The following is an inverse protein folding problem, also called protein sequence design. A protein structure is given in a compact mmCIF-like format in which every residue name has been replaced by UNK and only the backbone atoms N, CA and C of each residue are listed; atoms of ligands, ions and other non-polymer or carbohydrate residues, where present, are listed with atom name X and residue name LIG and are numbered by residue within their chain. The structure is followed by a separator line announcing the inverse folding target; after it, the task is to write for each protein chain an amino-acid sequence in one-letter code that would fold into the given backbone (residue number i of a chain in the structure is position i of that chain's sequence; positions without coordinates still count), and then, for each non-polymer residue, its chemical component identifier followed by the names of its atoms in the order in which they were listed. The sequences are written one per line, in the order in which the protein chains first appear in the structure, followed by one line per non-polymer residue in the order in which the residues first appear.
data_IF_641495090360
#
_entry.id   IF_641495090360
#
_cell.length_a   1.000
_cell.length_b   1.000
_cell.length_c   1.000
_cell.angle_alpha   90.00
_cell.angle_beta   90.00
_cell.angle_gamma   90.00
#
_symmetry.space_group_name_H-M   'P 1'
#
loop_
_entity.id
_entity.type
_entity.pdbx_description
1 polymer ?
#
# COMPACT_ATOMS: atom_id res chain seq x y z
N UNK A 1 -16.17 2.31 16.09
CA UNK A 1 -16.60 1.03 16.04
C UNK A 1 -17.45 0.64 17.62
N UNK A 2 -18.33 -0.52 17.87
CA UNK A 2 -18.93 -0.30 19.63
C UNK A 2 -18.85 -2.05 19.02
N UNK A 3 -19.11 -2.64 20.69
CA UNK A 3 -19.17 -3.83 20.70
C UNK A 3 -20.54 -4.31 20.32
N UNK A 4 -20.75 -5.78 19.72
CA UNK A 4 -21.54 -6.02 19.12
C UNK A 4 -21.88 -5.57 17.47
N UNK A 5 -21.19 -4.85 16.88
CA UNK A 5 -20.88 -4.10 15.43
C UNK A 5 -20.82 -5.73 14.93
N UNK A 6 -21.07 -5.56 13.63
CA UNK A 6 -20.56 -6.99 12.80
C UNK A 6 -19.60 -6.73 12.22
N UNK A 7 -18.42 -7.78 12.55
CA UNK A 7 -16.73 -7.35 11.39
C UNK A 7 -17.55 -8.54 10.01
N UNK A 8 -17.56 -8.16 8.82
CA UNK A 8 -17.69 -8.43 7.14
C UNK A 8 -16.17 -9.05 6.76
N UNK A 9 -15.81 -9.94 6.16
CA UNK A 9 -15.29 -9.58 5.19
C UNK A 9 -15.87 -9.34 3.37
N UNK A 10 -15.39 -8.40 2.79
CA UNK A 10 -16.08 -7.99 0.99
C UNK A 10 -15.06 -8.33 0.53
N UNK A 11 -15.61 -8.80 -0.80
CA UNK A 11 -14.61 -9.41 -1.66
C UNK A 11 -14.41 -10.16 -2.11
N UNK A 12 -13.30 -11.10 -2.64
CA UNK A 12 -13.06 -11.96 -2.99
C UNK A 12 -12.69 -13.38 -2.01
N UNK A 13 -13.28 -14.88 -2.33
CA UNK A 13 -13.16 -16.22 -0.80
C UNK A 13 -11.49 -16.39 -1.03
N UNK A 14 -11.01 -16.43 0.07
CA UNK A 14 -9.52 -17.10 0.21
C UNK A 14 -8.81 -18.30 -0.49
N UNK A 15 -7.96 -17.98 -0.56
CA UNK A 15 -6.98 -19.12 -1.67
C UNK A 15 -5.80 -19.70 -0.61
N UNK A 16 -5.05 -20.90 -0.65
CA UNK A 16 -3.89 -20.74 -0.33
C UNK A 16 -2.48 -20.00 -1.27
N UNK A 17 -2.78 -18.85 -1.18
CA UNK A 17 -1.87 -17.53 -1.47
C UNK A 17 -1.19 -16.84 -0.83
N UNK A 18 0.21 -16.50 -0.71
CA UNK A 18 1.04 -15.53 -0.25
C UNK A 18 1.35 -15.53 1.33
N UNK A 19 1.30 -17.26 1.64
CA UNK A 19 1.59 -17.84 3.12
C UNK A 19 2.56 -17.52 3.42
N UNK A 20 2.79 -15.83 4.57
CA UNK A 20 4.11 -15.38 4.98
C UNK A 20 4.46 -14.87 3.92
N UNK A 21 3.70 -14.07 3.06
CA UNK A 21 4.52 -13.25 1.69
C UNK A 21 5.13 -11.99 2.93
N UNK A 22 4.63 -11.38 4.17
CA UNK A 22 5.47 -10.68 4.94
C UNK A 22 6.77 -10.60 5.02
N UNK A 23 7.19 -12.29 5.34
CA UNK A 23 8.25 -12.57 5.77
C UNK A 23 9.20 -12.59 4.68
N UNK A 24 8.44 -13.33 3.85
CA UNK A 24 9.43 -13.32 2.58
C UNK A 24 10.22 -12.17 2.06
N UNK A 25 9.35 -11.06 1.46
CA UNK A 25 9.42 -9.93 1.32
C UNK A 25 10.56 -9.41 2.38
N UNK A 26 10.96 -9.90 3.39
CA UNK A 26 11.92 -9.10 4.58
C UNK A 26 12.97 -9.88 4.04
N UNK A 27 13.54 -10.88 3.41
CA UNK A 27 14.52 -11.64 2.97
C UNK A 27 15.05 -10.92 1.85
N UNK A 28 16.66 -10.70 1.68
CA UNK A 28 17.44 -10.74 0.44
C UNK A 28 16.74 -11.60 -0.84
N UNK A 29 16.45 -11.05 -2.07
CA UNK A 29 16.36 -12.19 -2.71
C UNK A 29 17.55 -13.12 -3.53
N UNK A 30 17.38 -14.48 -3.81
CA UNK A 30 17.59 -15.07 -4.40
C UNK A 30 18.27 -16.64 -3.06
N UNK A 31 17.71 -16.11 -1.98
CA UNK A 31 18.58 -17.50 -0.77
C UNK A 31 17.58 -18.17 -0.51
N UNK A 32 16.27 -18.30 -1.23
CA UNK A 32 14.73 -18.65 -0.68
C UNK A 32 15.05 -20.81 -1.39
N UNK A 33 14.54 -20.90 -0.49
CA UNK A 33 13.51 -23.26 -0.99
C UNK A 33 12.79 -22.52 -1.99
N UNK A 34 12.60 -23.70 -2.60
CA UNK A 34 11.51 -23.27 -3.95
C UNK A 34 10.20 -23.36 -3.46
N UNK A 35 9.89 -23.62 -2.13
CA UNK A 35 8.52 -24.05 -1.36
C UNK A 35 8.34 -21.87 -1.49
N UNK A 36 9.51 -20.90 -0.62
CA UNK A 36 8.85 -20.03 -0.37
C UNK A 36 8.83 -19.21 -1.57
N UNK A 37 9.54 -19.22 -2.59
CA UNK A 37 9.19 -18.80 -3.98
C UNK A 37 7.64 -19.03 -4.49
N UNK A 38 7.16 -20.26 -4.79
CA UNK A 38 5.89 -20.35 -4.90
C UNK A 38 4.58 -19.36 -3.76
N UNK A 39 5.08 -19.60 -2.31
CA UNK A 39 4.28 -18.32 -1.65
C UNK A 39 3.99 -17.02 -1.83
N UNK A 40 5.32 -16.68 -2.80
CA UNK A 40 5.85 -15.14 -3.64
C UNK A 40 4.77 -14.89 -4.72
N UNK A 41 4.21 -15.74 -5.21
CA UNK A 41 3.24 -15.80 -6.56
C UNK A 41 1.77 -15.27 -6.22
N UNK A 42 1.53 -13.80 -6.55
CA UNK A 42 0.46 -13.37 -6.38
C UNK A 42 -0.45 -13.72 -7.65
N UNK A 43 -1.89 -13.51 -7.30
CA UNK A 43 -2.92 -13.46 -8.24
C UNK A 43 -4.07 -12.33 -7.71
N UNK A 44 -3.84 -11.71 -8.84
CA UNK A 44 -5.03 -10.53 -8.88
C UNK A 44 -6.49 -10.96 -9.84
N UNK A 45 -7.45 -10.46 -9.32
CA UNK A 45 -8.62 -10.70 -9.79
C UNK A 45 -9.40 -8.61 -10.46
N UNK A 46 -8.69 -8.06 -10.76
CA UNK A 46 -9.35 -6.51 -10.76
C UNK A 46 -10.95 -6.14 -11.13
N UNK A 47 -11.42 -7.00 -11.16
CA UNK A 47 -12.51 -7.31 -12.04
C UNK A 47 -13.74 -7.09 -10.41
N UNK A 48 -13.01 -8.16 -9.60
CA UNK A 48 -13.94 -8.40 -7.99
C UNK A 48 -13.40 -7.55 -7.08
N UNK A 49 -12.41 -6.55 -7.61
CA UNK A 49 -12.17 -5.34 -6.68
C UNK A 49 -13.18 -4.27 -7.22
N UNK A 50 -13.35 -4.40 -8.56
CA UNK A 50 -14.22 -3.05 -9.08
C UNK A 50 -15.78 -3.68 -8.32
N UNK A 51 -16.14 -4.42 -8.48
CA UNK A 51 -17.34 -5.00 -7.03
C UNK A 51 -17.52 -4.55 -6.11
N UNK A 52 -16.07 -4.96 -5.48
CA UNK A 52 -15.80 -4.25 -3.91
C UNK A 52 -16.15 -2.83 -3.81
N UNK A 53 -15.85 -2.04 -4.89
CA UNK A 53 -15.54 -0.50 -4.77
C UNK A 53 -16.75 0.03 -5.10
N UNK A 54 -17.87 -0.77 -6.21
CA UNK A 54 -19.06 -0.17 -6.24
C UNK A 54 -19.70 -0.70 -5.06
N UNK A 55 -19.48 -1.51 -3.88
CA UNK A 55 -20.74 -1.51 -2.89
C UNK A 55 -19.84 -0.18 -2.19
N UNK A 56 -18.58 -0.03 -1.90
CA UNK A 56 -18.07 0.91 -1.37
C UNK A 56 -18.98 2.60 -1.49
N UNK A 57 -18.66 2.50 -2.84
CA UNK A 57 -19.32 3.73 -3.23
C UNK A 57 -20.52 4.42 -2.95
N UNK A 58 -21.36 2.97 -3.19
CA UNK A 58 -22.80 2.99 -2.43
C UNK A 58 -23.32 3.32 -1.79
N UNK A 59 -22.00 2.68 -0.57
CA UNK A 59 -22.07 3.23 0.89
C UNK A 59 -21.85 4.88 0.69
N UNK A 60 -20.70 4.77 0.55
CA UNK A 60 -20.38 6.69 0.35
C UNK A 60 -21.38 7.39 0.10
N UNK A 61 -22.04 7.17 -1.08
CA UNK A 61 -22.94 8.41 -1.61
C UNK A 61 -24.26 8.53 -0.48
N UNK A 62 -24.45 7.33 0.11
CA UNK A 62 -25.40 7.41 1.40
C UNK A 62 -24.97 8.62 1.94
N UNK A 63 -23.78 9.04 2.24
CA UNK A 63 -23.48 10.31 2.97
C UNK A 63 -23.60 10.38 4.77
N UNK A 64 -24.64 11.09 5.54
CA UNK A 64 -25.02 10.80 6.72
C UNK A 64 -25.29 9.20 7.10
N UNK A 65 -25.96 8.60 6.34
CA UNK A 65 -26.45 6.77 5.93
C UNK A 65 -25.95 6.10 5.68
N UNK A 66 -24.64 6.62 5.82
CA UNK A 66 -23.36 4.89 5.29
C UNK A 66 -23.16 3.91 6.31
N UNK A 67 -23.49 2.71 5.94
CA UNK A 67 -23.34 1.82 6.98
C UNK A 67 -22.47 1.52 7.09
N UNK A 68 -20.80 1.67 6.52
CA UNK A 68 -19.79 1.55 7.04
C UNK A 68 -19.10 2.13 8.36
N UNK A 69 -18.88 1.77 9.38
CA UNK A 69 -18.31 2.04 10.74
C UNK A 69 -17.11 2.69 10.20
N UNK A 70 -16.05 1.62 9.54
CA UNK A 70 -15.00 1.32 9.11
C UNK A 70 -14.41 0.22 8.43
N UNK A 71 -13.76 0.65 7.78
CA UNK A 71 -12.82 0.04 6.71
C UNK A 71 -11.39 -0.17 6.52
N UNK A 72 -11.13 -1.16 6.31
CA UNK A 72 -9.52 -1.73 5.70
C UNK A 72 -9.37 -2.42 4.92
N UNK A 73 -8.04 -2.42 4.15
CA UNK A 73 -8.10 -3.51 3.28
C UNK A 73 -6.81 -4.60 3.95
N UNK A 74 -7.32 -5.47 3.34
CA UNK A 74 -6.22 -6.96 3.56
C UNK A 74 -5.03 -7.14 2.90
N UNK A 75 -4.23 -7.20 3.55
CA UNK A 75 -2.84 -7.26 2.68
C UNK A 75 -1.86 -7.94 3.14
N UNK A 76 -0.90 -7.79 3.56
CA UNK A 76 0.00 -8.59 4.06
C UNK A 76 -0.82 -9.05 5.62
N UNK A 77 -0.39 -10.50 5.82
CA UNK A 77 -0.91 -11.30 6.77
C UNK A 77 -2.31 -11.90 6.72
N UNK A 78 -3.04 -11.50 5.97
CA UNK A 78 -4.02 -11.62 5.43
C UNK A 78 -5.21 -11.03 6.85
N UNK A 79 -6.29 -12.23 7.19
CA UNK A 79 -7.34 -11.18 7.94
C UNK A 79 -6.87 -11.62 8.96
N UNK A 80 -6.00 -12.32 9.59
CA UNK A 80 -5.52 -12.07 10.84
C UNK A 80 -4.33 -11.24 11.22
N UNK A 81 -3.94 -10.15 9.96
CA UNK A 81 -3.78 -8.45 10.86
C UNK A 81 -4.99 -7.77 10.66
N UNK A 82 -5.68 -7.50 9.31
CA UNK A 82 -6.47 -6.69 9.22
C UNK A 82 -8.07 -6.55 10.37
N UNK A 83 -8.20 -7.77 10.55
CA UNK A 83 -9.45 -7.63 11.63
C UNK A 83 -9.28 -7.49 13.25
N UNK A 84 -7.73 -8.08 13.69
CA UNK A 84 -7.18 -7.72 14.84
C UNK A 84 -6.82 -6.29 14.97
N UNK A 85 -6.11 -5.06 14.17
CA UNK A 85 -6.03 -4.41 13.84
C UNK A 85 -7.42 -3.27 13.86
N UNK A 86 -8.67 -3.47 13.11
CA UNK A 86 -9.51 -2.79 13.49
C UNK A 86 -10.30 -2.81 14.56
N UNK A 87 -10.39 -3.95 15.23
CA UNK A 87 -10.48 -3.94 16.15
C UNK A 87 -9.66 -3.69 17.61
N UNK A 88 -8.44 -3.40 17.60
CA UNK A 88 -7.53 -2.91 18.85
C UNK A 88 -7.81 -1.26 18.31
N UNK A 89 -7.72 -0.54 16.71
CA UNK A 89 -7.94 0.47 16.55
C UNK A 89 -9.20 1.38 17.14
N UNK A 90 -10.18 0.33 18.09
CA UNK A 90 -11.29 1.13 18.39
C UNK A 90 -11.36 0.52 20.21
N UNK A 91 -10.55 -0.16 20.62
CA UNK A 91 -9.72 -0.65 21.72
C UNK A 91 -10.71 -1.90 22.05
N UNK A 92 -11.07 -2.56 21.14
CA UNK A 92 -12.21 -3.33 21.62
C UNK A 92 -11.34 -4.97 21.77
N UNK A 93 -12.19 -6.43 22.31
CA UNK A 93 -11.82 -7.36 21.37
C UNK A 93 -12.54 -7.82 20.25
N UNK A 94 -12.95 -8.91 20.27
CA UNK A 94 -13.11 -10.03 18.97
C UNK A 94 -13.46 -11.15 18.54
N UNK A 95 -14.91 -11.57 18.28
CA UNK A 95 -15.00 -12.98 18.48
C UNK A 95 -15.11 -13.32 16.85
N UNK A 96 -14.81 -14.48 16.35
CA UNK A 96 -14.72 -15.07 15.03
C UNK A 96 -15.45 -16.10 15.08
N UNK A 97 -16.40 -16.73 13.49
CA UNK A 97 -16.15 -18.37 13.25
C UNK A 97 -15.41 -18.47 11.81
N UNK A 98 -14.39 -19.24 12.05
CA UNK A 98 -13.75 -19.75 10.90
C UNK A 98 -14.37 -20.06 9.84
N UNK A 99 -15.25 -20.49 10.03
CA UNK A 99 -15.80 -21.65 8.53
C UNK A 99 -17.32 -20.54 8.40
N UNK A 100 -17.06 -19.13 8.66
CA UNK A 100 -17.70 -18.25 8.05
C UNK A 100 -17.60 -17.28 6.90
N UNK A 101 -15.60 -17.34 6.97
CA UNK A 101 -14.56 -16.99 6.04
C UNK A 101 -14.98 -17.43 4.88
N UNK A 102 -15.16 -16.99 3.78
CA UNK A 102 -15.71 -17.69 2.61
C UNK A 102 -13.86 -18.26 1.60
N UNK A 103 -14.37 -19.37 1.14
CA UNK A 103 -12.85 -19.69 0.48
C UNK A 103 -13.43 -20.36 -0.92
N UNK A 104 -12.28 -20.57 -1.59
CA UNK A 104 -12.58 -21.32 -2.80
C UNK A 104 -11.47 -22.84 -2.73
N UNK A 105 -11.07 -22.88 -1.89
CA UNK A 105 -10.29 -24.47 -1.35
C UNK A 105 -10.87 -24.95 -0.66
N UNK A 106 -11.11 -26.30 -0.20
CA UNK A 106 -11.92 -27.12 0.44
C UNK A 106 -10.19 -27.89 1.14
N UNK A 107 -10.27 -27.68 2.00
CA UNK A 107 -8.47 -28.25 2.81
C UNK A 107 -7.75 -27.54 3.45
N UNK A 108 -8.04 -26.19 3.33
CA UNK A 108 -6.66 -25.44 3.91
C UNK A 108 -7.26 -25.41 5.68
N UNK A 109 -6.03 -25.77 6.15
CA UNK A 109 -5.91 -25.52 8.06
C UNK A 109 -6.79 -24.32 8.12
N UNK A 110 -6.96 -24.00 9.51
CA UNK A 110 -7.40 -22.88 10.07
C UNK A 110 -6.14 -21.80 9.84
N UNK A 111 -4.56 -22.03 9.91
CA UNK A 111 -3.57 -20.82 9.55
C UNK A 111 -3.52 -20.76 7.96
N UNK A 112 -4.10 -21.44 7.39
CA UNK A 112 -4.01 -20.80 5.78
C UNK A 112 -5.56 -20.22 5.91
N UNK A 113 -6.56 -20.61 6.68
CA UNK A 113 -7.59 -19.73 6.16
C UNK A 113 -7.70 -18.70 6.62
N UNK A 114 -7.06 -18.21 7.87
CA UNK A 114 -6.86 -16.97 8.82
C UNK A 114 -5.47 -15.78 8.65
N UNK A 115 -4.69 -16.37 7.41
CA UNK A 115 -3.27 -15.71 7.24
C UNK A 115 -3.28 -15.75 5.65
N UNK A 116 -3.89 -16.24 5.03
CA UNK A 116 -3.46 -16.32 3.40
C UNK A 116 -3.28 -14.47 2.90
N UNK A 117 -2.89 -14.11 2.00
CA UNK A 117 -2.50 -13.12 1.95
C UNK A 117 -3.40 -13.13 0.06
N UNK A 118 -4.55 -13.17 0.27
CA UNK A 118 -5.38 -13.44 -1.55
C UNK A 118 -5.97 -12.52 -1.33
N UNK A 119 -6.11 -11.61 -2.39
CA UNK A 119 -6.35 -10.27 -2.85
C UNK A 119 -7.83 -9.66 -2.97
N UNK A 120 -7.90 -8.76 -3.29
CA UNK A 120 -9.11 -7.88 -3.38
C UNK A 120 -10.31 -7.96 -2.10
N UNK A 121 -9.58 -8.10 -0.80
CA UNK A 121 -10.34 -8.24 0.00
C UNK A 121 -10.57 -7.21 1.00
N UNK A 122 -11.42 -6.56 1.66
CA UNK A 122 -11.53 -5.41 3.11
C UNK A 122 -12.67 -6.16 3.83
N UNK A 123 -12.13 -5.72 5.13
CA UNK A 123 -12.68 -5.77 6.11
C UNK A 123 -13.24 -4.62 6.44
N UNK A 124 -14.44 -4.40 7.08
CA UNK A 124 -15.05 -3.50 7.48
C UNK A 124 -16.19 -4.19 8.53
N UNK A 125 -16.47 -2.99 9.81
CA UNK A 125 -17.57 -3.02 10.58
C UNK A 125 -19.02 -2.51 10.52
N UNK A 126 -20.23 -2.95 10.51
CA UNK A 126 -21.31 -2.43 10.43
C UNK A 126 -22.13 -2.34 11.82
N UNK A 127 -23.07 -1.69 12.01
CA UNK A 127 -23.96 -2.04 12.92
C UNK A 127 -25.02 -3.53 12.34
N UNK A 128 -25.64 -3.96 13.56
CA UNK A 128 -26.16 -5.02 12.77
C UNK A 128 -27.56 -5.05 12.29
N UNK A 129 -28.22 -3.60 12.75
CA UNK A 129 -29.52 -3.10 12.32
C UNK A 129 -28.98 -3.23 10.41
N UNK A 130 -28.16 -2.52 10.37
CA UNK A 130 -28.11 -2.23 8.49
C UNK A 130 -27.60 -3.26 7.66
N UNK A 131 -27.19 -4.73 8.78
CA UNK A 131 -26.65 -6.48 7.81
C UNK A 131 -27.42 -5.97 6.25
N UNK A 132 -28.88 -5.95 6.42
CA UNK A 132 -30.08 -6.17 4.78
C UNK A 132 -29.79 -5.41 4.35
N UNK A 133 -29.42 -4.11 4.35
CA UNK A 133 -29.35 -2.58 3.51
C UNK A 133 -27.88 -3.32 2.96
N UNK A 134 -27.15 -3.19 3.85
CA UNK A 134 -25.69 -3.69 3.03
C UNK A 134 -25.34 -4.76 2.34
N UNK A 135 -26.35 -5.85 2.47
CA UNK A 135 -26.59 -7.07 1.84
C UNK A 135 -27.11 -6.93 0.29
N UNK A 136 -28.41 -6.10 0.70
CA UNK A 136 -28.94 -5.52 -0.78
C UNK A 136 -27.48 -4.76 -1.86
N UNK A 137 -27.26 -3.80 -1.11
CA UNK A 137 -25.93 -3.70 -1.78
C UNK A 137 -25.00 -4.65 -2.03
N UNK A 138 -24.58 -5.53 -1.95
CA UNK A 138 -23.77 -6.41 -2.27
C UNK A 138 -24.13 -7.36 -3.23
N UNK A 139 -25.56 -7.39 -3.50
CA UNK A 139 -26.52 -8.39 -4.13
C UNK A 139 -26.47 -7.80 -5.59
N UNK A 140 -27.04 -6.08 -5.38
CA UNK A 140 -26.68 -5.31 -6.74
C UNK A 140 -25.42 -5.57 -7.80
N UNK A 141 -24.50 -5.29 -6.03
CA UNK A 141 -23.12 -5.17 -7.21
C UNK A 141 -22.64 -6.61 -7.33
N UNK A 142 -23.42 -7.91 -7.07
CA UNK A 142 -22.55 -9.19 -6.95
C UNK A 142 -21.50 -8.97 -6.02
N UNK A 143 -21.17 -8.42 -5.05
CA UNK A 143 -19.94 -8.15 -4.57
C UNK A 143 -19.86 -9.36 -3.17
N UNK A 144 -19.20 -10.87 -3.61
CA UNK A 144 -19.30 -11.50 -2.49
C UNK A 144 -19.20 -11.01 -0.52
N UNK A 145 -19.39 -11.33 0.12
CA UNK A 145 -19.07 -10.64 1.44
C UNK A 145 -19.95 -12.04 2.18
N UNK A 146 -19.21 -11.99 3.81
CA UNK A 146 -19.61 -12.48 4.85
C UNK A 146 -19.42 -12.27 5.92
N UNK A 147 -20.38 -11.78 7.21
CA UNK A 147 -20.12 -11.66 8.52
C UNK A 147 -19.74 -12.73 8.98
N UNK A 148 -17.94 -12.56 9.42
CA UNK A 148 -17.18 -13.58 9.66
C UNK A 148 -16.97 -13.35 11.40
N UNK A 149 -17.68 -12.26 12.21
CA UNK A 149 -17.73 -12.06 13.84
C UNK A 149 -18.34 -10.63 13.94
N UNK A 150 -17.54 -10.84 15.35
CA UNK A 150 -18.19 -9.34 15.83
C UNK A 150 -17.50 -9.04 16.60
N UNK A 151 -17.47 -7.31 17.29
CA UNK A 151 -16.62 -6.91 18.08
C UNK A 151 -16.94 -7.00 19.57
N UNK A 152 -16.14 -7.14 20.51
CA UNK A 152 -17.04 -7.44 22.09
C UNK A 152 -16.20 -6.41 22.94
N UNK A 153 -16.87 -6.43 23.87
CA UNK A 153 -16.03 -5.48 24.71
C UNK A 153 -14.93 -6.05 25.48
N UNK A 154 -15.02 -6.48 25.94
CA UNK A 154 -13.73 -8.11 26.46
C UNK A 154 -12.59 -8.10 25.54
N UNK A 155 -11.85 -7.46 25.83
CA UNK A 155 -10.31 -7.43 25.12
C UNK A 155 -9.71 -8.86 24.47
N UNK A 156 -10.36 -9.48 23.98
CA UNK A 156 -9.79 -10.96 24.05
C UNK A 156 -9.84 -11.04 21.97
N UNK A 157 -9.35 -11.98 21.54
CA UNK A 157 -9.37 -12.35 20.12
C UNK A 157 -9.69 -14.14 20.31
N UNK A 158 -10.90 -13.67 20.20
CA UNK A 158 -11.24 -15.51 19.73
C UNK A 158 -11.71 -15.58 18.19
N UNK A 159 -11.34 -17.01 18.22
CA UNK A 159 -11.54 -17.37 16.68
C UNK A 159 -11.66 -19.21 16.89
N UNK A 160 -13.09 -19.71 16.83
CA UNK A 160 -13.85 -20.34 16.89
C UNK A 160 -14.03 -21.69 15.39
N UNK A 161 -13.97 -22.72 15.79
CA UNK A 161 -14.12 -23.38 14.08
C UNK A 161 -15.28 -24.84 14.67
N UNK A 162 -16.31 -24.42 13.91
CA UNK A 162 -17.22 -25.24 14.15
C UNK A 162 -17.25 -26.62 13.11
N UNK A 163 -16.59 -26.72 12.95
CA UNK A 163 -16.09 -28.47 11.92
C UNK A 163 -15.89 -29.25 13.41
N UNK A 164 -14.85 -28.76 14.26
CA UNK A 164 -14.32 -29.06 15.41
C UNK A 164 -15.10 -29.81 16.36
N UNK A 165 -14.58 -30.49 17.65
CA UNK A 165 -16.07 -30.75 18.58
C UNK A 165 -15.58 -29.87 19.69
N UNK A 166 -17.16 -29.59 20.00
CA UNK A 166 -16.98 -28.00 20.75
C UNK A 166 -16.13 -28.72 22.10
N UNK A 167 -15.48 -28.00 22.86
CA UNK A 167 -15.06 -27.70 23.98
C UNK A 167 -13.31 -28.66 23.60
N UNK A 168 -12.83 -28.90 22.53
CA UNK A 168 -11.60 -29.75 21.89
C UNK A 168 -10.94 -28.11 22.02
N UNK A 169 -9.28 -28.08 22.03
CA UNK A 169 -8.77 -27.26 21.98
C UNK A 169 -8.72 -26.67 20.50
N UNK A 170 -9.11 -27.97 19.91
CA UNK A 170 -8.81 -27.33 18.00
C UNK A 170 -10.27 -27.31 17.57
N UNK A 171 -11.18 -26.77 18.65
CA UNK A 171 -12.91 -25.79 18.28
C UNK A 171 -12.18 -24.25 18.28
N UNK A 172 -11.33 -24.08 19.19
CA UNK A 172 -10.99 -22.59 19.08
C UNK A 172 -9.38 -22.61 19.18
N UNK A 173 -9.12 -22.45 17.76
CA UNK A 173 -7.46 -21.96 17.18
C UNK A 173 -7.38 -20.86 17.73
N UNK A 174 -7.90 -19.75 18.16
CA UNK A 174 -7.12 -18.67 18.58
C UNK A 174 -8.07 -18.46 20.02
N UNK A 175 -7.19 -18.13 20.91
CA UNK A 175 -7.84 -17.62 22.39
C UNK A 175 -7.10 -16.86 22.69
N UNK A 176 -6.39 -15.72 22.96
CA UNK A 176 -6.12 -14.68 23.55
C UNK A 176 -6.28 -13.45 23.95
N UNK A 177 -5.87 -13.10 24.71
CA UNK A 177 -5.98 -11.15 24.95
C UNK A 177 -4.94 -10.64 23.36
N UNK A 178 -6.10 -9.70 23.28
CA UNK A 178 -5.25 -8.78 22.26
C UNK A 178 -4.14 -8.12 22.28
N UNK A 179 -3.83 -8.00 23.40
CA UNK A 179 -2.01 -7.47 24.04
C UNK A 179 -1.06 -8.18 23.82
N UNK A 180 -1.46 -9.41 23.63
CA UNK A 180 -0.46 -10.24 23.28
C UNK A 180 -0.08 -10.72 22.37
N UNK A 181 -0.92 -10.30 21.42
CA UNK A 181 -0.47 -10.38 19.11
C UNK A 181 -0.12 -8.92 19.57
N UNK A 182 -0.60 -7.44 19.86
CA UNK A 182 -0.10 -6.56 19.46
C UNK A 182 0.79 -6.29 20.34
N UNK A 183 1.19 -6.70 21.28
CA UNK A 183 1.94 -6.09 22.52
C UNK A 183 3.60 -5.65 21.37
N UNK A 184 3.91 -4.70 22.14
CA UNK A 184 4.81 -4.10 21.06
C UNK A 184 6.12 -4.95 21.96
N UNK A 185 7.44 -5.44 21.45
CA UNK A 185 8.92 -5.28 21.71
C UNK A 185 9.11 -4.12 22.05
N UNK A 186 10.54 -3.93 22.61
CA UNK A 186 11.59 -2.78 22.95
C UNK A 186 11.73 -2.53 21.76
N UNK A 187 11.80 -0.98 21.20
CA UNK A 187 12.37 -0.14 19.97
C UNK A 187 13.59 -0.70 20.06
N UNK A 188 13.81 -0.98 18.82
CA UNK A 188 14.98 -1.59 17.60
C UNK A 188 16.05 -0.34 18.35
N UNK A 189 17.22 -0.92 18.80
CA UNK A 189 18.45 0.55 18.69
C UNK A 189 19.40 -0.16 17.39
N UNK A 190 19.57 0.43 16.51
CA UNK A 190 20.93 0.58 15.64
C UNK A 190 22.05 1.87 15.93
N UNK A 191 23.17 0.67 15.95
CA UNK A 191 24.57 1.72 16.69
C UNK A 191 25.37 1.17 15.08
N UNK A 192 25.13 2.79 14.32
CA UNK A 192 25.85 2.59 12.72
C UNK A 192 26.70 3.68 12.86
N UNK A 193 28.04 3.62 11.89
CA UNK A 193 28.94 3.92 11.68
C UNK A 193 28.53 4.36 10.34
N UNK A 194 28.77 6.20 9.77
CA UNK A 194 29.22 6.95 9.08
C UNK A 194 30.30 6.65 8.06
N UNK A 195 30.11 5.92 6.60
CA UNK A 195 31.07 5.85 5.94
C UNK A 195 31.83 6.65 4.86
N UNK A 196 33.21 6.86 4.74
CA UNK A 196 33.25 7.85 3.60
C UNK A 196 33.61 7.76 2.48
N UNK A 197 33.20 8.15 1.89
CA UNK A 197 33.76 7.35 -0.04
C UNK A 197 34.12 8.82 -0.85
N UNK A 198 35.31 8.25 -1.23
CA UNK A 198 36.04 9.09 -1.73
C UNK A 198 35.62 8.52 -3.64
N UNK A 199 35.58 9.30 -4.40
CA UNK A 199 35.22 9.61 -5.78
C UNK A 199 36.51 9.97 -7.04
N UNK A 200 36.84 9.69 -7.65
CA UNK A 200 37.93 10.20 -9.08
C UNK A 200 36.82 10.87 -9.09
N UNK A 201 37.33 12.14 -10.13
CA UNK A 201 36.86 13.10 -10.84
C UNK A 201 36.66 12.47 -11.94
N UNK A 202 35.49 12.56 -13.01
CA UNK A 202 35.03 12.20 -14.10
C UNK A 202 36.04 12.95 -15.15
N UNK A 203 36.78 12.44 -15.82
CA UNK A 203 37.71 12.97 -16.90
C UNK A 203 36.98 12.73 -17.93
N UNK A 204 36.24 13.92 -18.75
CA UNK A 204 35.67 14.03 -19.94
C UNK A 204 36.62 14.81 -21.11
N UNK A 205 37.72 14.57 -20.76
CA UNK A 205 38.77 15.32 -22.32
C UNK A 205 38.62 14.52 -23.93
N UNK A 206 38.56 13.59 -23.60
CA UNK A 206 38.20 13.03 -24.99
C UNK A 206 36.82 12.36 -24.61
N UNK A 207 35.86 13.01 -24.63
CA UNK A 207 34.34 12.35 -24.77
C UNK A 207 33.79 13.44 -26.16
N UNK A 208 33.92 12.18 -26.66
CA UNK A 208 32.35 12.52 -28.24
C UNK A 208 31.31 12.98 -27.77
N UNK A 209 31.16 14.29 -27.48
CA UNK A 209 29.75 14.37 -27.39
C UNK A 209 28.58 14.19 -27.98
N UNK A 210 28.51 14.11 -29.62
CA UNK A 210 27.71 13.27 -30.74
C UNK A 210 27.22 11.73 -29.90
N UNK A 211 28.30 11.12 -29.77
CA UNK A 211 28.44 9.71 -29.10
C UNK A 211 27.69 9.72 -27.77
N UNK A 212 27.83 10.64 -26.46
CA UNK A 212 27.47 11.01 -25.20
C UNK A 212 26.31 11.44 -25.13
N UNK A 213 25.36 11.92 -26.02
CA UNK A 213 23.89 12.37 -26.46
C UNK A 213 23.51 11.09 -26.80
N UNK A 214 24.20 10.21 -28.15
CA UNK A 214 23.04 8.79 -28.54
C UNK A 214 23.30 8.36 -27.45
N UNK A 215 24.13 7.68 -26.58
CA UNK A 215 23.99 7.16 -25.04
C UNK A 215 22.91 7.51 -24.23
N UNK A 216 22.69 8.66 -24.04
CA UNK A 216 22.05 9.26 -22.86
C UNK A 216 20.79 9.14 -23.29
N UNK A 217 20.23 9.14 -24.68
CA UNK A 217 18.96 8.78 -25.45
C UNK A 217 18.62 7.38 -25.37
N UNK A 218 19.69 6.62 -25.57
CA UNK A 218 19.35 5.13 -25.30
C UNK A 218 19.42 4.70 -23.85
N UNK A 219 19.66 5.09 -23.14
CA UNK A 219 19.43 4.65 -21.65
C UNK A 219 17.34 4.65 -20.96
N UNK A 220 17.56 3.74 -20.81
CA UNK A 220 16.29 3.04 -20.79
C UNK A 220 15.16 4.52 -19.35
N UNK A 221 16.17 4.92 -18.82
CA UNK A 221 15.46 6.03 -17.57
C UNK A 221 15.30 7.11 -18.50
N UNK A 222 16.06 7.45 -19.74
CA UNK A 222 15.58 8.72 -20.55
C UNK A 222 15.13 8.45 -21.41
N UNK A 223 15.39 7.50 -21.90
CA UNK A 223 14.39 6.83 -23.67
C UNK A 223 12.89 6.85 -23.34
N UNK A 224 12.15 7.00 -24.56
CA UNK A 224 10.68 7.11 -24.49
C UNK A 224 10.27 5.87 -23.57
N UNK A 225 8.97 6.80 -23.16
CA UNK A 225 8.43 5.73 -21.72
C UNK A 225 7.11 5.10 -22.66
N UNK A 226 6.98 5.20 -23.61
CA UNK A 226 5.56 4.99 -24.49
C UNK A 226 4.84 3.81 -23.85
N UNK A 227 6.09 2.52 -25.01
CA UNK A 227 5.71 1.08 -24.20
C UNK A 227 5.12 0.95 -22.72
N UNK A 228 4.97 1.79 -21.20
CA UNK A 228 5.11 1.76 -20.24
C UNK A 228 3.26 2.21 -20.13
N UNK A 229 3.01 3.33 -20.94
CA UNK A 229 1.88 4.29 -20.87
C UNK A 229 0.78 3.70 -21.76
N UNK A 230 1.05 3.10 -22.81
CA UNK A 230 0.00 2.89 -24.07
C UNK A 230 -0.63 1.33 -23.79
N UNK A 231 -0.11 0.61 -22.64
CA UNK A 231 -1.08 -0.60 -22.04
C UNK A 231 -1.54 -0.37 -20.65
N UNK A 232 -1.51 0.97 -20.34
CA UNK A 232 -2.68 1.57 -19.54
C UNK A 232 -3.76 2.27 -20.02
N UNK A 233 -4.94 2.27 -19.53
CA UNK A 233 -5.93 2.79 -19.55
C UNK A 233 -5.53 4.46 -19.38
N UNK A 234 -6.08 5.93 -19.63
CA UNK A 234 -5.48 7.07 -19.01
C UNK A 234 -7.09 7.87 -19.46
N UNK A 235 -8.22 7.87 -19.64
CA UNK A 235 -9.15 8.22 -20.20
C UNK A 235 -10.25 8.02 -19.53
N UNK A 236 -10.53 6.52 -18.83
CA UNK A 236 -11.58 6.21 -17.96
C UNK A 236 -12.16 7.13 -16.78
N UNK A 237 -13.40 7.28 -16.86
CA UNK A 237 -14.29 8.14 -15.43
C UNK A 237 -14.00 9.65 -16.67
N UNK A 238 -13.44 9.88 -16.98
CA UNK A 238 -13.87 11.54 -18.27
C UNK A 238 -12.64 12.47 -17.44
N UNK A 239 -12.08 12.31 -16.41
CA UNK A 239 -11.88 13.80 -15.61
C UNK A 239 -10.27 13.52 -15.83
N UNK A 240 -9.32 12.52 -16.68
CA UNK A 240 -8.17 12.86 -16.94
C UNK A 240 -7.85 14.27 -17.94
N UNK A 241 -7.29 15.57 -17.09
CA UNK A 241 -6.71 16.33 -18.40
C UNK A 241 -5.91 16.02 -18.93
N UNK A 242 -4.86 15.99 -17.85
CA UNK A 242 -3.62 15.54 -18.53
C UNK A 242 -3.03 14.63 -18.14
N UNK A 243 -2.97 13.75 -19.37
CA UNK A 243 -1.79 12.16 -19.41
C UNK A 243 -0.87 12.61 -19.64
N UNK A 244 0.10 11.60 -19.72
CA UNK A 244 1.53 11.60 -20.19
C UNK A 244 1.84 12.08 -21.26
N UNK A 245 1.09 11.55 -22.25
CA UNK A 245 0.98 12.18 -23.86
C UNK A 245 1.08 13.57 -24.00
N UNK A 246 1.79 14.61 -24.83
CA UNK A 246 1.85 15.77 -25.44
C UNK A 246 1.89 16.34 -26.78
N UNK A 247 0.41 17.03 -27.09
CA UNK A 247 0.74 17.91 -28.16
C UNK A 247 0.32 16.73 -29.58
N UNK A 248 0.18 17.31 -30.65
CA UNK A 248 -0.18 16.35 -32.17
C UNK A 248 0.10 15.33 -32.45
N UNK A 249 1.52 15.08 -31.86
CA UNK A 249 2.37 13.85 -32.12
C UNK A 249 2.22 12.75 -30.98
N UNK A 250 1.50 12.89 -29.89
CA UNK A 250 1.76 12.41 -29.15
C UNK A 250 2.98 11.82 -28.31
N UNK A 251 4.03 12.32 -28.00
CA UNK A 251 5.15 12.75 -27.57
C UNK A 251 4.74 12.31 -25.51
N UNK A 252 5.34 11.14 -25.18
CA UNK A 252 5.36 11.21 -23.56
C UNK A 252 6.08 11.49 -22.79
N UNK A 253 5.93 13.11 -22.95
CA UNK A 253 6.61 13.96 -22.02
C UNK A 253 6.27 15.09 -20.87
N UNK A 254 4.88 14.42 -20.68
CA UNK A 254 4.30 15.79 -19.84
C UNK A 254 4.73 15.17 -18.04
N UNK A 255 5.18 16.24 -17.51
CA UNK A 255 5.88 16.44 -16.56
C UNK A 255 5.24 16.21 -15.23
N UNK A 256 3.97 16.05 -15.34
CA UNK A 256 3.04 15.64 -14.08
C UNK A 256 1.50 15.30 -14.76
N UNK A 257 0.34 14.40 -14.15
CA UNK A 257 -0.74 14.18 -13.93
C UNK A 257 -1.36 15.20 -13.41
N UNK A 258 -2.53 15.42 -14.38
CA UNK A 258 -3.87 16.16 -13.57
C UNK A 258 -5.04 15.52 -14.09
N UNK A 259 -6.00 15.47 -12.98
CA UNK A 259 -7.42 15.63 -12.92
C UNK A 259 -8.12 16.15 -12.72
N UNK A 260 -9.49 16.18 -12.89
CA UNK A 260 -10.58 16.96 -12.37
C UNK A 260 -11.17 16.73 -11.44
N UNK A 261 -11.44 17.09 -10.32
CA UNK A 261 -13.00 17.08 -9.18
C UNK A 261 -13.91 16.25 -9.90
N UNK A 262 -14.61 17.66 -10.73
CA UNK A 262 -15.58 16.66 -11.28
C UNK A 262 -16.11 16.88 -12.54
N UNK A 263 -17.18 17.00 -13.32
CA UNK A 263 -17.43 17.33 -14.55
C UNK A 263 -17.82 18.69 -15.43
N UNK A 264 -18.20 19.59 -14.51
CA UNK A 264 -18.35 21.13 -14.44
C UNK A 264 -17.29 22.28 -14.20
N UNK A 265 -16.35 22.15 -13.01
CA UNK A 265 -15.54 22.98 -12.90
C UNK A 265 -14.09 22.65 -13.81
N UNK A 266 -12.98 23.60 -13.22
CA UNK A 266 -11.70 23.27 -13.80
C UNK A 266 -10.63 23.11 -12.18
N UNK A 267 -11.22 22.68 -11.54
CA UNK A 267 -10.45 22.29 -10.32
C UNK A 267 -10.14 20.97 -10.33
N UNK A 268 -9.15 20.41 -9.74
CA UNK A 268 -8.35 19.06 -9.73
C UNK A 268 -7.17 18.85 -8.94
N UNK A 269 -6.68 17.64 -9.04
CA UNK A 269 -5.43 17.41 -8.39
C UNK A 269 -4.45 17.24 -9.24
N UNK A 270 -3.12 17.24 -8.68
CA UNK A 270 -1.45 16.92 -9.73
C UNK A 270 -1.01 16.23 -9.16
N UNK A 271 -0.82 15.42 -9.66
CA UNK A 271 0.20 14.20 -9.47
C UNK A 271 1.71 14.06 -10.10
N UNK A 272 2.84 14.21 -9.47
CA UNK A 272 4.26 13.71 -10.15
C UNK A 272 4.98 12.84 -9.25
N UNK A 273 6.56 12.43 -9.78
CA UNK A 273 7.56 11.77 -8.84
C UNK A 273 9.06 12.88 -9.23
N UNK A 274 9.48 12.37 -8.57
CA UNK A 274 10.70 12.92 -8.17
C UNK A 274 11.74 11.72 -7.90
N UNK A 275 12.76 11.36 -8.16
CA UNK A 275 13.79 10.22 -7.63
C UNK A 275 15.06 10.43 -8.03
N UNK A 276 16.40 10.62 -7.63
CA UNK A 276 17.49 10.33 -7.95
C UNK A 276 18.19 9.80 -7.41
N UNK A 277 18.03 8.33 -7.52
CA UNK A 277 18.58 6.73 -7.14
C UNK A 277 20.15 6.96 -6.87
N UNK A 278 20.59 6.77 -8.18
CA UNK A 278 21.84 6.70 -8.44
C UNK A 278 22.82 7.36 -7.91
N UNK A 279 22.03 9.24 -7.21
CA UNK A 279 22.76 10.14 -6.16
C UNK A 279 23.32 9.84 -5.03
N UNK A 280 22.45 8.57 -5.13
CA UNK A 280 22.38 8.46 -3.24
C UNK A 280 23.62 7.40 -3.63
N UNK A 281 24.56 6.59 -4.42
CA UNK A 281 25.58 6.07 -4.09
C UNK A 281 26.58 7.36 -3.85
N UNK A 282 26.64 8.45 -3.92
CA UNK A 282 27.69 9.20 -3.64
C UNK A 282 27.00 10.19 -2.56
N UNK A 283 25.96 10.92 -2.46
CA UNK A 283 25.34 11.33 -1.39
C UNK A 283 23.97 10.99 -1.46
N UNK A 284 23.47 10.41 -0.72
CA UNK A 284 22.24 9.64 -0.15
C UNK A 284 21.27 10.97 0.47
N UNK A 285 21.74 11.79 1.27
CA UNK A 285 21.18 13.33 1.89
C UNK A 285 20.52 14.32 0.82
N UNK A 286 21.76 14.32 -0.23
CA UNK A 286 21.46 15.07 -1.79
C UNK A 286 20.61 14.41 -2.34
N UNK A 287 20.55 12.54 -2.76
CA UNK A 287 19.77 12.10 -3.77
C UNK A 287 18.23 12.47 -2.85
N UNK A 288 18.03 12.33 -1.93
CA UNK A 288 16.52 12.68 -1.20
C UNK A 288 16.01 13.91 -1.48
N UNK A 289 17.17 15.26 -1.24
CA UNK A 289 16.60 16.79 -1.88
C UNK A 289 16.31 16.96 -3.14
N UNK A 290 17.04 16.21 -3.91
CA UNK A 290 17.20 16.29 -5.24
C UNK A 290 15.80 15.20 -5.70
N UNK A 291 15.00 14.74 -4.91
CA UNK A 291 14.02 13.87 -5.28
C UNK A 291 12.73 14.93 -5.32
N UNK A 292 12.61 15.73 -3.44
CA UNK A 292 11.85 16.84 -3.56
C UNK A 292 12.01 17.91 -4.72
N UNK A 293 13.17 17.61 -4.76
CA UNK A 293 13.15 19.53 -5.93
C UNK A 293 12.92 18.39 -7.46
N UNK A 294 12.51 17.78 -7.87
CA UNK A 294 12.03 17.04 -8.79
C UNK A 294 10.83 17.48 -9.22
N UNK A 295 10.15 16.53 -7.97
CA UNK A 295 8.56 16.85 -8.02
C UNK A 295 8.18 17.88 -7.63
N UNK A 296 8.59 18.99 -6.97
CA UNK A 296 8.17 20.15 -7.26
C UNK A 296 8.89 20.81 -9.01
N UNK A 297 9.76 20.85 -9.72
CA UNK A 297 10.23 21.43 -10.70
C UNK A 297 8.89 20.50 -11.64
N UNK A 298 8.65 19.45 -11.51
CA UNK A 298 7.91 18.46 -12.06
C UNK A 298 6.13 19.40 -12.44
N UNK A 299 5.85 19.65 -10.80
CA UNK A 299 4.66 20.29 -10.69
C UNK A 299 4.33 21.56 -11.13
N UNK A 300 5.50 22.55 -11.41
CA UNK A 300 5.97 23.82 -12.01
C UNK A 300 4.53 23.49 -13.60
N UNK A 301 4.47 22.37 -14.23
CA UNK A 301 3.53 22.46 -15.34
C UNK A 301 2.17 22.31 -15.29
N UNK A 302 1.55 23.05 -13.63
CA UNK A 302 0.32 22.90 -12.91
C UNK A 302 0.00 23.81 -12.60
N UNK A 303 -1.08 24.71 -12.66
CA UNK A 303 -1.50 25.92 -11.96
C UNK A 303 -1.63 25.10 -9.85
N UNK A 304 -0.99 25.32 -9.46
CA UNK A 304 -0.63 25.15 -8.07
C UNK A 304 -0.70 26.56 -7.31
N UNK A 305 -1.86 26.97 -6.43
CA UNK A 305 -1.92 28.05 -5.69
C UNK A 305 -0.83 28.44 -4.89
N UNK A 306 -0.34 27.62 -4.29
CA UNK A 306 0.72 27.68 -2.77
C UNK A 306 1.17 26.56 -2.65
N UNK A 307 2.67 26.38 -2.44
CA UNK A 307 3.49 25.47 -2.21
C UNK A 307 2.71 24.38 -0.81
N UNK A 308 2.91 25.03 0.07
CA UNK A 308 2.26 24.08 0.93
C UNK A 308 0.88 23.66 0.91
N UNK A 309 -0.19 23.65 -0.44
CA UNK A 309 -1.06 22.58 -0.41
C UNK A 309 -0.34 21.13 -1.05
N UNK A 310 0.88 20.96 -1.45
CA UNK A 310 1.73 20.24 -1.79
C UNK A 310 1.81 19.09 -0.42
N UNK A 311 1.29 17.90 -0.76
CA UNK A 311 1.53 16.53 -0.12
C UNK A 311 2.16 15.50 -0.49
N UNK A 312 3.74 15.28 -0.15
CA UNK A 312 4.47 14.08 -0.85
C UNK A 312 3.97 12.76 0.35
N UNK A 313 3.93 11.68 -0.14
CA UNK A 313 4.47 10.27 -0.02
C UNK A 313 6.26 10.06 -0.49
N UNK A 314 6.62 9.61 0.64
CA UNK A 314 7.91 9.59 1.03
C UNK A 314 8.42 7.92 1.20
N UNK A 315 8.68 6.91 0.09
CA UNK A 315 8.86 5.96 0.09
C UNK A 315 10.54 5.63 -0.35
N UNK A 316 10.81 4.84 1.27
CA UNK A 316 12.57 4.93 1.01
C UNK A 316 12.47 3.03 0.67
N UNK A 317 13.76 2.73 0.06
CA UNK A 317 14.25 1.71 -0.78
C UNK A 317 16.21 2.01 0.43
N UNK A 318 16.26 0.84 1.10
CA UNK A 318 17.21 0.66 1.90
C UNK A 318 17.70 -0.80 1.68
N UNK A 319 18.79 -1.48 1.41
CA UNK A 319 19.91 -2.27 2.24
C UNK A 319 20.19 -2.31 2.93
N UNK A 320 19.12 -2.04 4.63
CA UNK A 320 19.68 -1.98 5.91
C UNK A 320 20.30 -3.22 6.34
N UNK A 321 21.57 -2.55 7.43
CA UNK A 321 22.57 -3.58 7.34
C UNK A 321 23.91 -3.89 6.42
N UNK A 322 23.58 -3.13 5.48
CA UNK A 322 24.79 -2.97 4.73
C UNK A 322 25.39 -2.06 5.29
N UNK A 323 27.32 -2.00 4.73
CA UNK A 323 27.63 -0.64 5.89
C UNK A 323 27.82 0.29 4.77
N UNK A 324 27.27 1.26 6.01
CA UNK A 324 26.95 2.52 5.72
C UNK A 324 25.49 3.13 5.11
N UNK A 325 24.93 2.15 4.69
CA UNK A 325 23.60 2.15 4.31
C UNK A 325 22.57 2.64 5.27
N UNK A 326 23.12 2.23 6.75
CA UNK A 326 21.71 2.44 7.44
C UNK A 326 22.02 4.64 8.06
N UNK A 327 23.27 4.61 8.28
CA UNK A 327 23.31 5.93 8.22
C UNK A 327 23.40 6.65 7.35
N UNK A 328 23.22 6.49 5.92
CA UNK A 328 22.66 7.02 4.88
C UNK A 328 20.93 7.41 5.03
N UNK A 329 20.64 6.30 5.32
CA UNK A 329 19.15 6.06 5.46
C UNK A 329 18.73 7.26 6.56
N UNK A 330 19.17 7.39 7.75
CA UNK A 330 19.06 8.53 8.62
C UNK A 330 19.19 9.97 7.90
N UNK A 331 20.55 10.04 7.17
CA UNK A 331 20.95 11.02 7.15
C UNK A 331 19.95 11.32 6.14
N UNK A 332 19.64 11.08 5.06
CA UNK A 332 18.59 11.18 4.14
C UNK A 332 17.28 11.72 4.63
N UNK A 333 16.30 10.46 5.78
CA UNK A 333 15.50 11.10 6.11
C UNK A 333 15.68 12.74 7.03
N UNK A 334 16.47 12.81 8.07
CA UNK A 334 16.57 14.09 8.47
C UNK A 334 16.96 15.02 7.39
N UNK A 335 17.41 15.08 6.46
CA UNK A 335 17.95 15.82 5.53
C UNK A 335 16.29 16.31 4.87
N UNK A 336 15.13 15.67 4.40
CA UNK A 336 14.57 16.32 4.21
C UNK A 336 12.70 16.33 5.36
N UNK A 337 13.15 15.26 5.92
CA UNK A 337 11.97 15.38 7.08
C UNK A 337 12.10 16.55 8.09
N UNK A 338 13.74 17.38 8.41
CA UNK A 338 13.47 18.10 9.49
C UNK A 338 14.56 19.19 8.82
N UNK A 339 15.13 19.48 7.94
CA UNK A 339 15.02 20.43 7.45
C UNK A 339 14.68 21.01 6.03
N UNK A 340 14.51 20.52 4.73
CA UNK A 340 13.92 20.76 3.09
C UNK A 340 12.36 20.81 3.34
N UNK A 341 11.93 20.33 3.78
CA UNK A 341 10.47 20.50 3.75
C UNK A 341 9.76 20.82 4.94
N UNK A 342 10.28 21.02 5.89
CA UNK A 342 10.24 21.99 7.02
C UNK A 342 10.22 23.79 6.05
N UNK A 343 11.59 23.79 5.75
CA UNK A 343 11.78 25.03 5.25
C UNK A 343 10.47 25.47 4.14
N UNK A 344 10.30 24.74 3.83
CA UNK A 344 9.66 24.67 2.23
C UNK A 344 7.97 24.75 1.91
N UNK A 345 7.63 24.54 3.56
CA UNK A 345 5.90 24.40 4.38
C UNK A 345 5.11 23.01 3.55
N UNK A 346 6.42 22.05 3.09
CA UNK A 346 5.70 20.95 2.36
C UNK A 346 6.09 19.54 3.67
N UNK A 347 4.96 19.03 3.98
CA UNK A 347 4.18 17.72 4.62
C UNK A 347 4.14 16.19 3.90
N UNK A 348 5.27 16.06 4.78
CA UNK A 348 5.05 14.48 3.94
C UNK A 348 3.83 13.70 4.98
N UNK A 349 2.82 13.25 4.92
CA UNK A 349 1.69 12.91 5.40
C UNK A 349 1.89 11.17 5.55
N UNK A 350 2.30 10.56 4.26
CA UNK A 350 1.78 9.34 4.16
C UNK A 350 3.75 8.89 3.25
N UNK A 351 3.75 7.36 3.67
CA UNK A 351 5.48 7.19 3.44
C UNK A 351 5.13 5.67 3.45
N UNK A 352 5.71 5.00 3.03
CA UNK A 352 6.91 3.24 3.21
C UNK A 352 7.87 3.32 3.03
N UNK A 353 8.57 2.28 3.82
CA UNK A 353 10.09 1.52 3.45
C UNK A 353 9.88 0.05 3.09
N UNK A 354 11.00 -0.34 2.72
CA UNK A 354 11.50 -1.37 2.18
C UNK A 354 12.79 -1.31 2.05
N UNK A 355 13.16 -2.76 3.21
CA UNK A 355 14.37 -1.94 4.11
C UNK A 355 15.78 -3.61 3.84
N UNK A 356 15.35 -4.37 2.92
CA UNK A 356 15.92 -5.73 2.97
C UNK A 356 16.41 -5.68 1.20
#
# INVERSE_FOLDING_TARGET
IKAGHLFIQLGGPGMRIGMGGATGSSVATGTNTADLDFDSVQRGNPEMERRAQEVINSCIAMGQSNPIVSIHDVGAGGISNAFPELADGAGLGAQFQLRNVPLEESGMSPAEIWCNESQERYVLAIEAKDLELFKSLCERERCPFAVVGEATTERQLQLSDSKEVSGSDAAMPINMPMEVLLGKPPRMHRDVMRIPQEFDELNVTDADLAQCIAWVLQQPTVASKSFLITIGDRTVGGLNARDPFVGPWQVPVADCAVTLMDYKGYRGEVMTMGERTPLAVIDAPAAAKMAVGEAITNLLAADIRRLEDVKLSANWMAACGAPGEDAKLYDSVQAIGMDLCPALGISIPVGKDSLS
#
